data_IF_169031777519
#
_entry.id   IF_169031777519
#
_cell.length_a   1.000
_cell.length_b   1.000
_cell.length_c   1.000
_cell.angle_alpha   90.00
_cell.angle_beta   90.00
_cell.angle_gamma   90.00
#
_symmetry.space_group_name_H-M   'P 1'
#
loop_
_entity.id
_entity.type
_entity.pdbx_description
1 polymer ?
#
# COMPACT_ATOMS: atom_id res chain seq x y z
N UNK A 1 8.97 -2.50 -7.95
CA UNK A 1 7.56 -2.34 -6.84
C UNK A 1 7.39 -0.69 -6.81
N UNK A 2 6.41 -0.85 -6.63
CA UNK A 2 5.61 0.86 -6.70
C UNK A 2 4.26 0.77 -5.61
N UNK A 3 3.99 1.39 -5.00
CA UNK A 3 2.49 1.64 -4.26
C UNK A 3 1.42 2.71 -5.05
N UNK A 4 0.59 2.04 -5.85
CA UNK A 4 -0.37 2.62 -6.97
C UNK A 4 -1.09 3.58 -6.30
N UNK A 5 -1.20 5.15 -6.51
CA UNK A 5 -1.84 6.01 -5.88
C UNK A 5 -3.28 5.28 -5.69
N UNK A 6 -3.46 5.88 -4.48
CA UNK A 6 -4.29 5.27 -3.22
C UNK A 6 -6.05 5.01 -4.29
N UNK A 7 -5.87 6.39 -5.17
CA UNK A 7 -7.37 6.61 -5.68
C UNK A 7 -7.54 4.99 -6.86
N UNK A 8 -6.25 4.51 -7.10
CA UNK A 8 -6.56 2.91 -7.73
C UNK A 8 -7.42 2.34 -7.75
N UNK A 9 -6.75 2.43 -5.88
CA UNK A 9 -6.86 1.14 -5.30
C UNK A 9 -8.62 0.09 -5.55
N UNK A 10 -9.87 0.89 -5.41
CA UNK A 10 -10.88 0.60 -6.06
C UNK A 10 -10.63 -0.07 -7.78
N UNK A 11 -10.14 -0.09 -8.22
CA UNK A 11 -10.27 -0.19 -9.81
C UNK A 11 -8.98 -0.97 -10.18
N UNK A 12 -7.70 -1.42 -9.55
CA UNK A 12 -7.10 -2.55 -9.91
C UNK A 12 -7.83 -3.69 -10.01
N UNK A 13 -7.12 -4.31 -11.56
CA UNK A 13 -7.00 -5.66 -11.18
C UNK A 13 -7.04 -6.69 -10.33
N UNK A 14 -7.22 -7.78 -10.35
CA UNK A 14 -7.12 -9.03 -9.09
C UNK A 14 -5.65 -8.60 -8.72
N UNK A 15 -4.69 -8.84 -9.92
CA UNK A 15 -3.29 -9.35 -9.57
C UNK A 15 -2.90 -8.19 -8.82
N UNK A 16 -3.27 -7.04 -9.64
CA UNK A 16 -2.20 -6.25 -9.13
C UNK A 16 -2.48 -5.59 -7.71
N UNK A 17 -4.17 -5.82 -7.67
CA UNK A 17 -4.80 -5.64 -6.23
C UNK A 17 -3.70 -6.56 -4.97
N UNK A 18 -3.69 -8.25 -4.93
CA UNK A 18 -2.99 -8.83 -4.69
C UNK A 18 -1.65 -9.03 -4.70
N UNK A 19 -0.96 -8.25 -5.49
CA UNK A 19 0.36 -7.88 -5.64
C UNK A 19 0.03 -6.72 -4.73
N UNK A 20 -0.36 -5.78 -4.72
CA UNK A 20 -0.23 -4.69 -3.83
C UNK A 20 -0.45 -4.99 -2.42
N UNK A 21 -0.89 -5.94 -1.59
CA UNK A 21 -1.04 -6.40 -0.38
C UNK A 21 0.11 -7.25 -0.44
N UNK A 22 0.66 -7.97 -0.99
CA UNK A 22 1.76 -8.12 -0.53
C UNK A 22 3.26 -7.39 -0.54
N UNK A 23 3.08 -6.53 -1.23
CA UNK A 23 4.06 -5.48 -1.36
C UNK A 23 3.90 -4.46 -0.03
N UNK A 24 2.71 -4.19 0.30
CA UNK A 24 2.69 -3.60 1.89
C UNK A 24 3.20 -4.83 2.91
N UNK A 25 2.87 -5.58 2.60
CA UNK A 25 3.50 -6.95 3.88
C UNK A 25 4.62 -6.67 4.13
N UNK A 26 5.77 -6.81 2.49
CA UNK A 26 6.89 -6.93 2.89
C UNK A 26 7.67 -5.59 3.65
N UNK A 27 7.00 -4.28 3.15
CA UNK A 27 7.13 -3.14 3.46
C UNK A 27 7.24 -2.86 5.39
N UNK A 28 5.87 -3.34 5.55
CA UNK A 28 5.75 -3.28 6.99
C UNK A 28 6.92 -4.21 7.61
N UNK A 29 7.14 -5.43 7.00
CA UNK A 29 8.36 -6.33 8.04
C UNK A 29 9.61 -5.66 7.79
N UNK A 30 10.31 -6.80 7.06
CA UNK A 30 11.82 -6.58 6.57
C UNK A 30 11.99 -5.94 5.22
N UNK A 31 10.99 -5.20 4.54
CA UNK A 31 11.09 -4.81 3.08
C UNK A 31 12.00 -3.30 3.74
N UNK A 32 11.96 -2.85 5.14
CA UNK A 32 12.54 -1.47 5.80
C UNK A 32 14.35 -1.93 5.14
N UNK A 33 14.81 -2.85 5.06
CA UNK A 33 15.96 -2.99 4.10
C UNK A 33 16.78 -2.97 3.29
N UNK A 34 15.23 -2.95 2.01
CA UNK A 34 15.64 -2.75 0.87
C UNK A 34 14.93 -1.63 0.23
N UNK A 35 15.83 -0.72 -0.07
CA UNK A 35 14.94 0.31 -0.61
C UNK A 35 15.06 0.29 -2.42
N UNK A 36 13.51 0.77 -2.62
CA UNK A 36 13.40 0.75 -4.00
C UNK A 36 13.01 2.23 -4.25
N UNK A 37 13.80 3.05 -5.44
CA UNK A 37 13.55 4.31 -5.62
C UNK A 37 12.24 4.44 -5.80
N UNK A 38 11.30 4.09 -6.12
CA UNK A 38 9.73 4.22 -6.57
C UNK A 38 8.85 4.15 -5.13
N UNK A 39 9.59 3.56 -3.80
CA UNK A 39 8.31 3.59 -3.04
C UNK A 39 9.52 4.27 -1.77
N UNK A 40 10.59 4.81 -2.27
CA UNK A 40 11.24 5.37 -0.55
C UNK A 40 10.87 6.27 -0.17
N UNK A 41 10.02 7.57 -0.51
CA UNK A 41 8.99 8.20 0.05
C UNK A 41 8.30 7.64 1.07
N UNK A 42 8.13 6.16 0.93
CA UNK A 42 7.31 5.69 2.58
C UNK A 42 7.80 5.98 3.63
N UNK A 43 9.29 5.79 3.94
CA UNK A 43 10.13 5.48 4.34
C UNK A 43 10.65 6.94 5.21
N UNK A 44 10.22 8.11 4.59
CA UNK A 44 10.21 9.51 4.90
C UNK A 44 8.71 9.56 6.13
N UNK A 45 7.78 9.04 6.02
CA UNK A 45 6.52 8.99 7.15
C UNK A 45 6.55 8.17 8.07
N UNK A 46 5.70 8.74 9.46
CA UNK A 46 5.69 7.37 10.02
C UNK A 46 5.07 5.98 9.25
N UNK A 47 5.36 4.67 10.04
CA UNK A 47 4.76 3.91 9.82
C UNK A 47 3.58 3.62 9.89
N UNK A 48 2.82 4.22 10.52
CA UNK A 48 1.08 4.22 10.47
C UNK A 48 0.23 4.74 9.21
N UNK A 49 0.93 5.59 8.14
CA UNK A 49 0.79 5.87 7.03
C UNK A 49 1.03 4.77 6.02
N UNK A 50 2.04 3.46 6.35
CA UNK A 50 1.98 2.30 5.37
C UNK A 50 0.90 1.79 5.75
N UNK A 51 0.45 1.58 6.98
CA UNK A 51 -0.52 0.85 7.65
C UNK A 51 -2.32 1.31 7.53
N UNK A 52 -2.28 2.10 7.00
CA UNK A 52 -3.57 2.93 6.67
C UNK A 52 -3.27 3.00 5.09
N UNK A 53 -2.52 3.21 4.25
CA UNK A 53 -2.82 2.91 3.23
C UNK A 53 -2.73 1.14 2.82
N UNK A 54 -1.73 0.44 3.48
CA UNK A 54 -2.47 -1.33 3.66
C UNK A 54 -3.89 -1.30 3.97
N UNK A 55 -4.25 -0.54 4.61
CA UNK A 55 -6.05 -1.13 5.32
C UNK A 55 -6.67 -0.54 3.90
N UNK A 56 -6.89 0.56 3.60
CA UNK A 56 -6.99 0.55 2.44
C UNK A 56 -7.32 -0.35 0.98
N UNK A 57 -6.14 -1.43 0.90
CA UNK A 57 -5.72 -2.41 0.21
C UNK A 57 -6.71 -3.76 0.71
N UNK A 58 -6.66 -3.72 2.18
CA UNK A 58 -7.05 -4.74 2.63
C UNK A 58 -8.91 -5.04 2.42
N UNK A 59 -9.01 -3.44 2.74
CA UNK A 59 -10.72 -3.23 2.25
C UNK A 59 -11.24 -4.09 0.99
N UNK A 60 -10.48 -3.62 -0.21
CA UNK A 60 -11.29 -3.38 -1.04
C UNK A 60 -10.59 -4.92 -1.61
N UNK A 61 -9.62 -5.69 -0.78
CA UNK A 61 -9.55 -7.28 -0.73
C UNK A 61 -11.04 -7.77 -0.56
N UNK A 62 -11.52 -7.15 1.02
CA UNK A 62 -12.52 -8.34 1.35
C UNK A 62 -13.66 -7.78 1.11
N UNK A 63 -13.93 -6.29 0.35
CA UNK A 63 -14.96 -6.23 -0.37
C UNK A 63 -15.36 -7.08 -1.33
N UNK A 64 -14.26 -7.43 -2.04
CA UNK A 64 -14.08 -8.29 -3.28
C UNK A 64 -14.24 -10.09 -2.82
N UNK A 65 -14.36 -10.53 -1.61
CA UNK A 65 -14.22 -11.59 -1.43
C UNK A 65 -13.21 -12.16 -1.14
N UNK A 66 -12.43 -11.42 -1.04
CA UNK A 66 -10.59 -12.38 -0.87
C UNK A 66 -10.48 -12.40 0.64
N UNK A 67 -10.21 -13.22 1.46
CA UNK A 67 -9.30 -13.88 2.25
C UNK A 67 -8.13 -12.55 2.96
N UNK A 68 -8.08 -11.91 4.10
CA UNK A 68 -6.93 -10.96 4.31
C UNK A 68 -7.05 -11.56 5.87
N UNK A 69 -5.33 -12.05 6.30
CA UNK A 69 -5.53 -12.70 7.33
C UNK A 69 -5.41 -11.19 8.41
N UNK A 70 -6.14 -11.86 9.57
CA UNK A 70 -6.92 -10.42 10.43
C UNK A 70 -5.85 -10.36 11.21
N UNK A 71 -4.52 -10.84 11.44
CA UNK A 71 -3.25 -10.72 11.88
C UNK A 71 -2.79 -9.17 11.24
N UNK A 72 -2.87 -8.66 9.90
CA UNK A 72 -2.31 -7.29 9.21
C UNK A 72 -3.29 -6.29 9.61
N UNK A 73 -4.24 -6.39 9.91
CA UNK A 73 -4.94 -5.30 11.11
C UNK A 73 -4.85 -4.78 12.61
N UNK A 74 -3.76 -5.53 12.86
CA UNK A 74 -3.26 -4.88 13.61
C UNK A 74 -2.08 -3.57 12.93
N UNK A 75 -2.26 -2.90 13.76
CA UNK A 75 -1.08 -1.66 13.16
C UNK A 75 0.43 -2.09 13.64
N UNK A 76 0.33 -2.88 14.26
CA UNK A 76 1.50 -3.28 15.41
C UNK A 76 2.43 -4.66 14.51
N UNK A 77 1.48 -5.09 13.76
CA UNK A 77 2.25 -6.60 13.04
C UNK A 77 2.83 -6.25 12.25
N UNK A 78 4.20 -7.19 12.27
CA UNK A 78 4.84 -6.67 11.39
C UNK A 78 5.49 -8.05 10.71
N UNK A 79 4.44 -9.02 10.55
CA UNK A 79 4.74 -9.81 9.69
C UNK A 79 5.22 -11.65 10.48
N UNK A 80 5.94 -12.25 10.21
CA UNK A 80 6.52 -14.03 11.17
C UNK A 80 8.12 -13.24 11.20
N UNK A 81 8.83 -12.66 10.34
CA UNK A 81 10.55 -12.45 10.67
C UNK A 81 10.41 -11.10 10.79
N UNK A 82 9.47 -10.54 11.43
CA UNK A 82 9.86 -8.92 11.94
C UNK A 82 9.47 -8.79 13.56
N UNK A 83 10.13 -8.06 14.49
CA UNK A 83 9.29 -7.97 16.00
C UNK A 83 8.30 -6.82 15.20
N UNK A 84 7.01 -6.98 15.80
CA UNK A 84 6.13 -6.28 16.25
C UNK A 84 6.70 -4.83 16.84
N UNK A 85 5.99 -3.43 16.58
CA UNK A 85 6.33 -2.38 17.16
C UNK A 85 5.20 -2.66 18.31
N UNK A 86 5.66 -2.62 19.85
CA UNK A 86 5.27 -2.04 20.72
C UNK A 86 4.13 -1.25 20.94
N UNK A 87 4.08 -0.77 20.46
CA UNK A 87 2.47 0.30 20.03
C UNK A 87 2.80 1.43 19.59
N UNK A 88 2.98 1.33 18.11
CA UNK A 88 2.60 2.28 16.77
C UNK A 88 1.40 3.62 17.16
N UNK A 89 1.85 4.70 16.92
CA UNK A 89 1.44 6.09 17.18
C UNK A 89 0.27 6.26 16.01
N UNK A 90 -0.77 6.30 16.57
CA UNK A 90 -2.16 6.47 15.71
C UNK A 90 -2.08 8.10 15.20
N UNK A 91 -1.78 8.20 14.02
CA UNK A 91 -2.01 10.09 13.91
C UNK A 91 -3.42 9.83 12.87
N UNK A 92 -4.16 11.29 13.21
CA UNK A 92 -4.85 11.98 11.87
C UNK A 92 -4.65 12.30 11.07
N UNK A 93 -4.47 11.23 9.77
CA UNK A 93 -3.77 11.32 8.24
C UNK A 93 -4.83 11.92 7.67
N UNK A 94 -4.96 12.80 6.92
CA UNK A 94 -6.37 13.18 5.89
C UNK A 94 -5.83 12.24 4.58
N UNK A 95 -6.42 12.94 3.36
CA UNK A 95 -6.41 11.64 2.28
C UNK A 95 -5.44 13.11 1.23
N UNK A 96 -4.85 12.68 0.01
CA UNK A 96 -4.05 11.62 0.51
C UNK A 96 -3.05 10.85 1.50
N UNK A 97 -2.90 9.58 1.57
CA UNK A 97 -2.07 9.11 2.86
C UNK A 97 -0.81 9.95 2.35
N UNK A 98 -0.73 9.62 1.25
CA UNK A 98 1.16 10.20 1.15
C UNK A 98 1.25 11.40 0.21
N UNK A 99 1.62 12.39 0.34
CA UNK A 99 1.54 13.82 -0.56
C UNK A 99 2.40 13.15 -1.74
N UNK A 100 3.24 12.54 -2.37
CA UNK A 100 3.11 11.88 -3.34
C UNK A 100 2.44 11.36 -4.43
N UNK A 101 1.53 11.06 -3.84
CA UNK A 101 -0.03 10.33 -4.28
C UNK A 101 -1.19 11.80 -4.67
N UNK A 102 -0.49 12.33 -5.90
CA UNK A 102 -0.97 13.63 -6.57
C UNK A 102 -1.58 13.57 -8.50
N UNK A 103 -2.11 14.41 -8.67
CA UNK A 103 -2.24 14.29 -9.79
C UNK A 103 -1.41 13.95 -10.90
N UNK A 104 -0.21 14.38 -10.92
CA UNK A 104 1.02 13.51 -11.55
C UNK A 104 1.43 11.98 -11.65
N UNK A 105 0.81 11.97 -10.38
CA UNK A 105 1.60 10.68 -9.76
C UNK A 105 0.35 9.07 -10.30
N UNK A 106 -0.57 10.06 -10.11
CA UNK A 106 -2.28 9.59 -10.66
C UNK A 106 -1.66 9.18 -12.23
N UNK A 107 -1.32 10.31 -12.95
CA UNK A 107 -0.84 10.05 -14.57
C UNK A 107 -0.03 8.82 -14.59
N UNK A 108 0.82 9.35 -13.50
CA UNK A 108 2.22 8.37 -14.33
C UNK A 108 1.97 6.84 -14.10
N UNK A 109 1.23 6.90 -13.19
CA UNK A 109 0.57 5.25 -12.62
C UNK A 109 -0.26 4.62 -13.53
N UNK A 110 -1.38 5.31 -13.83
CA UNK A 110 -2.04 5.30 -15.22
C UNK A 110 -1.37 4.48 -16.18
N UNK A 111 -0.35 5.32 -16.62
CA UNK A 111 0.33 5.10 -18.20
C UNK A 111 1.35 3.92 -17.74
N UNK A 112 1.79 3.36 -16.37
CA UNK A 112 2.08 2.49 -16.25
C UNK A 112 1.86 0.97 -16.16
N UNK A 113 0.39 1.10 -16.29
CA UNK A 113 -0.19 0.05 -16.17
C UNK A 113 -0.76 -0.10 -17.63
N UNK A 114 -1.02 1.48 -18.20
CA UNK A 114 -1.53 1.09 -19.59
C UNK A 114 -0.22 0.34 -20.49
N UNK A 115 1.10 0.85 -20.34
CA UNK A 115 2.07 -0.22 -20.74
C UNK A 115 2.24 -1.51 -20.22
N UNK A 116 1.51 -2.27 -19.43
CA UNK A 116 1.18 -3.93 -19.07
C UNK A 116 0.24 -4.19 -19.58
N UNK A 117 -0.89 -3.23 -20.38
CA UNK A 117 -1.84 -3.59 -21.02
C UNK A 117 -3.11 -3.46 -20.20
N UNK A 118 -3.33 -3.00 -19.36
CA UNK A 118 -4.15 -2.66 -18.27
C UNK A 118 -4.54 -0.93 -18.38
N UNK A 119 -6.16 -1.34 -19.12
CA UNK A 119 -6.41 -0.17 -19.44
C UNK A 119 -7.65 0.40 -18.11
N UNK A 120 -7.25 1.64 -17.31
CA UNK A 120 -8.19 2.00 -16.53
C UNK A 120 -8.83 3.41 -17.03
N UNK A 121 -10.36 3.76 -16.19
CA UNK A 121 -11.41 4.70 -16.30
C UNK A 121 -10.88 5.29 -15.25
N UNK A 122 -10.27 6.64 -14.95
CA UNK A 122 -10.31 7.19 -13.56
C UNK A 122 -10.43 9.29 -14.44
#
# INVERSE_FOLDING_TARGET
MRLWHEQLIPILPKNQLLGQHRECCALRGNGWLRRHRTVDYVFLYSPYHLFLYHSLVMDEMEKRGYNVSSEWRDKNYRGKNAENYSNLEEKTIGSPIYKEHNPKYLAECVENLRKKGILLEV
#
